data_IF_291911831840
#
_entry.id   IF_291911831840
#
_cell.length_a   1.000
_cell.length_b   1.000
_cell.length_c   1.000
_cell.angle_alpha   90.00
_cell.angle_beta   90.00
_cell.angle_gamma   90.00
#
_symmetry.space_group_name_H-M   'P 1'
#
loop_
_entity.id
_entity.type
_entity.pdbx_description
1 polymer ?
#
# COMPACT_ATOMS: atom_id res chain seq x y z
N UNK A 1 -14.61 2.54 -2.79
CA UNK A 1 -16.00 3.38 -3.00
C UNK A 1 -17.45 2.77 -1.96
N UNK A 2 -18.12 2.12 -3.15
CA UNK A 2 -19.52 1.63 -2.81
C UNK A 2 -19.45 1.21 -1.44
N UNK A 3 -18.78 0.50 -1.10
CA UNK A 3 -18.79 -0.42 -0.04
C UNK A 3 -18.57 0.78 1.35
N UNK A 4 -17.74 1.76 1.17
CA UNK A 4 -17.63 2.23 2.41
C UNK A 4 -18.83 3.77 2.43
N UNK A 5 -18.72 4.42 1.56
CA UNK A 5 -19.92 5.05 1.96
C UNK A 5 -21.40 5.18 1.99
N UNK A 6 -21.72 4.04 1.17
CA UNK A 6 -23.47 3.25 1.35
C UNK A 6 -23.32 2.00 1.90
N UNK A 7 -22.39 0.91 1.84
CA UNK A 7 -22.80 -0.39 2.58
C UNK A 7 -22.12 -0.52 3.98
N UNK A 8 -21.25 0.08 4.53
CA UNK A 8 -20.42 0.35 6.04
C UNK A 8 -21.95 0.81 6.52
N UNK A 9 -22.01 2.65 6.24
CA UNK A 9 -23.16 3.08 7.49
C UNK A 9 -24.54 2.06 7.15
N UNK A 10 -25.25 1.44 6.45
CA UNK A 10 -26.33 0.66 6.23
C UNK A 10 -26.24 -0.23 7.10
N UNK A 11 -25.09 -1.25 7.15
CA UNK A 11 -25.15 -2.26 7.93
C UNK A 11 -25.07 -2.13 9.89
N UNK A 12 -24.16 -0.68 9.66
CA UNK A 12 -23.43 -0.03 11.22
C UNK A 12 -24.82 -0.16 11.90
N UNK A 13 -25.95 -0.43 11.77
CA UNK A 13 -27.15 -0.22 12.49
C UNK A 13 -27.78 -1.75 12.99
N UNK A 14 -26.59 -2.57 12.54
CA UNK A 14 -26.86 -4.44 13.50
C UNK A 14 -26.57 -3.82 14.90
N UNK A 15 -27.13 -4.73 16.06
CA UNK A 15 -27.26 -5.13 17.22
C UNK A 15 -25.57 -5.82 17.19
N UNK A 16 -24.65 -5.97 16.34
CA UNK A 16 -23.12 -6.63 16.27
C UNK A 16 -22.41 -5.62 16.86
N UNK A 17 -22.46 -4.19 16.41
CA UNK A 17 -21.60 -3.15 15.97
C UNK A 17 -22.38 -2.23 17.59
N UNK A 18 -22.69 -2.63 18.39
CA UNK A 18 -23.11 -1.93 19.85
C UNK A 18 -22.24 -1.88 20.39
N UNK A 19 -21.40 -3.07 20.76
CA UNK A 19 -20.04 -2.78 21.57
C UNK A 19 -18.69 -2.35 20.61
N UNK A 20 -18.72 -1.36 20.06
CA UNK A 20 -17.78 -0.71 19.40
C UNK A 20 -17.65 0.76 19.24
N UNK A 21 -17.89 0.85 19.97
CA UNK A 21 -18.21 2.72 20.14
C UNK A 21 -16.97 3.48 19.47
N UNK A 22 -15.99 2.87 19.47
CA UNK A 22 -14.74 3.81 18.44
C UNK A 22 -15.29 3.88 16.43
N UNK A 23 -15.58 2.14 16.12
CA UNK A 23 -16.53 2.20 15.22
C UNK A 23 -17.54 3.30 14.75
N UNK A 24 -18.13 2.88 15.54
CA UNK A 24 -19.58 3.85 15.65
C UNK A 24 -19.52 5.07 15.23
N UNK A 25 -18.56 5.63 16.05
CA UNK A 25 -18.48 7.45 16.38
C UNK A 25 -18.06 7.38 14.40
N UNK A 26 -16.69 6.65 14.28
CA UNK A 26 -16.55 6.61 13.04
C UNK A 26 -17.74 6.96 11.59
N UNK A 27 -18.11 6.03 11.72
CA UNK A 27 -19.25 5.86 10.65
C UNK A 27 -20.31 6.97 11.08
N UNK A 28 -20.46 7.30 12.53
CA UNK A 28 -21.43 8.37 13.05
C UNK A 28 -21.21 10.07 12.19
N UNK A 29 -19.78 9.93 12.35
CA UNK A 29 -19.00 11.48 12.32
C UNK A 29 -19.37 11.66 10.39
N UNK A 30 -20.59 13.19 10.17
CA UNK A 30 -21.29 13.52 9.11
C UNK A 30 -20.41 13.56 8.17
N UNK A 31 -19.13 14.48 8.40
CA UNK A 31 -17.91 15.26 7.79
C UNK A 31 -17.15 14.01 6.95
N UNK A 32 -17.20 12.53 7.33
CA UNK A 32 -16.89 11.49 6.77
C UNK A 32 -17.71 11.26 5.48
N UNK A 33 -18.69 11.44 5.60
CA UNK A 33 -19.75 11.61 3.76
C UNK A 33 -20.09 13.02 3.51
N UNK A 34 -19.37 13.80 4.02
CA UNK A 34 -19.53 15.25 2.98
C UNK A 34 -19.28 15.17 1.80
N UNK A 35 -19.81 16.15 1.17
CA UNK A 35 -19.46 16.30 -0.12
C UNK A 35 -18.02 16.86 -0.64
N UNK A 36 -17.24 17.14 0.37
CA UNK A 36 -15.87 17.57 -0.03
C UNK A 36 -14.71 16.62 0.26
N UNK A 37 -15.31 14.99 1.08
CA UNK A 37 -14.56 14.28 1.34
C UNK A 37 -15.07 13.03 -0.04
N UNK A 38 -16.30 13.11 -0.44
CA UNK A 38 -16.67 12.17 -1.63
C UNK A 38 -15.86 12.69 -2.63
N UNK A 39 -16.25 13.89 -3.38
CA UNK A 39 -15.20 14.75 -4.29
C UNK A 39 -13.39 13.83 -4.50
N UNK A 40 -13.30 14.00 -3.08
CA UNK A 40 -11.38 14.16 -2.55
C UNK A 40 -11.43 12.19 -3.06
N UNK A 41 -12.16 11.34 -2.72
CA UNK A 41 -12.10 9.68 -3.30
C UNK A 41 -12.41 9.86 -4.75
N UNK A 42 -13.51 10.41 -5.03
CA UNK A 42 -13.62 10.57 -6.84
C UNK A 42 -12.52 11.00 -7.41
N UNK A 43 -12.20 12.18 -6.91
CA UNK A 43 -10.53 12.56 -8.03
C UNK A 43 -9.34 12.31 -7.32
N UNK A 44 -8.98 10.92 -6.88
CA UNK A 44 -7.78 10.00 -6.85
C UNK A 44 -7.24 11.23 -5.50
N UNK A 45 -7.58 11.63 -4.54
CA UNK A 45 -7.06 12.53 -3.89
C UNK A 45 -7.64 12.26 -2.31
N UNK A 46 -7.60 10.74 -1.91
CA UNK A 46 -8.00 10.39 -0.70
C UNK A 46 -7.01 10.63 0.29
N UNK A 47 -5.53 11.30 0.29
CA UNK A 47 -5.03 11.32 1.01
C UNK A 47 -5.14 12.68 1.58
N UNK A 48 -5.91 13.27 1.07
CA UNK A 48 -6.51 14.91 1.52
C UNK A 48 -7.51 14.85 2.09
N UNK A 49 -8.23 13.55 2.42
CA UNK A 49 -9.58 13.56 2.67
C UNK A 49 -9.61 12.90 4.29
N UNK A 50 -10.64 13.35 5.06
CA UNK A 50 -11.11 12.41 6.08
C UNK A 50 -10.92 10.70 5.68
N UNK A 51 -10.07 10.06 6.94
CA UNK A 51 -9.95 8.68 7.11
C UNK A 51 -11.47 7.95 6.69
N UNK A 52 -12.24 7.36 5.66
CA UNK A 52 -13.27 6.33 5.90
C UNK A 52 -12.54 5.55 5.86
N UNK A 53 -13.98 4.58 7.03
CA UNK A 53 -13.70 3.03 6.83
C UNK A 53 -13.69 2.34 5.59
N UNK A 54 -13.37 1.24 5.36
CA UNK A 54 -12.80 0.43 4.49
C UNK A 54 -12.81 1.02 2.76
N UNK A 55 -12.19 2.30 3.12
CA UNK A 55 -11.28 2.70 2.18
C UNK A 55 -10.15 3.58 2.21
N UNK A 56 -9.85 3.06 3.76
CA UNK A 56 -8.67 3.97 4.40
C UNK A 56 -7.36 3.75 3.90
N UNK A 57 -7.04 2.66 3.18
CA UNK A 57 -6.32 2.43 2.35
C UNK A 57 -5.98 2.95 1.54
N UNK A 58 -6.76 3.70 0.73
CA UNK A 58 -6.99 4.13 -0.53
C UNK A 58 -5.67 5.01 -1.02
N UNK A 59 -6.20 6.02 0.22
CA UNK A 59 -4.35 6.88 0.16
C UNK A 59 -3.45 6.55 -0.49
N UNK A 60 -2.81 5.21 -0.87
CA UNK A 60 -1.51 5.31 -1.46
C UNK A 60 -1.68 4.78 -3.00
N UNK A 61 -3.01 3.86 -3.43
CA UNK A 61 -4.16 4.32 -4.92
C UNK A 61 -3.86 5.50 -5.26
N UNK A 62 -4.33 6.39 -4.46
CA UNK A 62 -4.44 7.83 -4.90
C UNK A 62 -3.00 8.66 -5.14
N UNK A 63 -2.40 8.55 -4.28
CA UNK A 63 -0.69 8.50 -4.36
C UNK A 63 -0.29 7.93 -5.73
N UNK A 64 -0.50 6.83 -5.79
CA UNK A 64 0.44 6.02 -7.02
C UNK A 64 -0.50 6.52 -8.27
N UNK A 65 -1.72 6.28 -9.08
CA UNK A 65 -2.20 6.77 -9.87
C UNK A 65 -1.78 8.46 -9.79
N UNK A 66 -1.78 9.43 -9.09
CA UNK A 66 -1.21 10.99 -9.67
C UNK A 66 0.54 10.36 -9.63
N UNK A 67 1.27 9.96 -9.32
CA UNK A 67 2.83 9.39 -9.85
C UNK A 67 2.42 8.82 -11.06
N UNK A 68 2.03 8.18 -11.29
CA UNK A 68 1.65 7.81 -12.97
C UNK A 68 1.20 8.65 -13.78
N UNK A 69 0.30 9.48 -13.39
CA UNK A 69 -0.33 10.66 -14.46
C UNK A 69 1.24 11.46 -14.60
N UNK A 70 1.98 11.93 -13.17
CA UNK A 70 3.42 13.46 -13.35
C UNK A 70 4.10 12.65 -14.12
N UNK A 71 4.68 11.43 -13.85
CA UNK A 71 6.00 10.96 -14.26
C UNK A 71 6.12 10.85 -15.73
N UNK A 72 5.52 10.34 -16.53
CA UNK A 72 5.69 10.47 -17.73
C UNK A 72 5.45 12.03 -18.52
N UNK A 73 4.69 12.63 -18.20
CA UNK A 73 4.27 14.11 -18.60
C UNK A 73 5.63 14.36 -18.76
N UNK A 74 6.41 14.34 -16.95
CA UNK A 74 7.52 14.93 -16.88
C UNK A 74 8.45 14.24 -17.48
N UNK A 75 8.67 13.36 -17.58
CA UNK A 75 9.71 12.45 -18.80
C UNK A 75 9.62 13.26 -20.18
N UNK A 76 8.37 13.39 -20.75
CA UNK A 76 8.10 13.85 -22.00
C UNK A 76 8.37 15.40 -22.53
N UNK A 77 8.78 16.33 -21.10
CA UNK A 77 8.73 17.69 -21.22
C UNK A 77 9.85 18.05 -21.18
N UNK A 78 10.66 17.65 -20.21
CA UNK A 78 11.93 17.27 -19.43
C UNK A 78 13.28 16.32 -20.37
N UNK A 79 14.03 16.93 -20.25
CA UNK A 79 15.60 15.88 -20.74
C UNK A 79 15.94 15.42 -19.70
N UNK A 80 16.54 13.92 -20.30
CA UNK A 80 16.22 12.93 -19.32
C UNK A 80 17.79 13.35 -18.11
N UNK A 81 18.18 14.03 -18.04
CA UNK A 81 19.15 14.83 -17.33
C UNK A 81 18.55 15.86 -16.12
N UNK A 82 17.64 16.65 -16.73
CA UNK A 82 16.56 17.52 -15.92
C UNK A 82 15.35 16.63 -15.15
N UNK A 83 15.14 15.66 -15.35
CA UNK A 83 14.04 14.83 -14.89
C UNK A 83 14.57 14.08 -13.18
N UNK A 84 16.38 13.44 -14.35
CA UNK A 84 17.18 12.61 -12.94
C UNK A 84 17.37 13.79 -11.96
N UNK A 85 17.89 14.98 -12.02
CA UNK A 85 17.94 16.00 -11.06
C UNK A 85 17.25 16.52 -10.33
N UNK A 86 15.73 16.60 -11.14
CA UNK A 86 14.38 16.55 -10.53
C UNK A 86 14.24 15.71 -9.26
N UNK A 87 13.89 14.33 -9.55
CA UNK A 87 13.94 13.44 -9.32
C UNK A 87 15.07 13.25 -7.71
N UNK A 88 16.29 12.96 -8.04
CA UNK A 88 17.40 13.70 -6.96
C UNK A 88 16.96 14.76 -6.03
N UNK A 89 16.77 15.64 -6.49
CA UNK A 89 16.00 16.83 -5.33
C UNK A 89 14.92 16.53 -5.17
N UNK A 90 14.00 16.08 -5.51
CA UNK A 90 12.89 15.04 -4.81
C UNK A 90 13.43 14.57 -3.52
N UNK A 91 14.00 13.80 -3.66
CA UNK A 91 14.27 12.93 -2.92
C UNK A 91 15.40 13.61 -1.55
N UNK A 92 16.41 14.62 -2.07
CA UNK A 92 16.78 14.95 -1.59
C UNK A 92 16.83 16.15 -0.42
N UNK A 93 15.49 16.99 -0.66
CA UNK A 93 14.63 17.97 -0.10
C UNK A 93 14.35 17.39 1.20
N UNK A 94 14.18 15.77 1.21
CA UNK A 94 13.57 15.22 3.17
C UNK A 94 14.77 15.82 3.85
N UNK A 95 16.33 15.25 3.76
CA UNK A 95 17.13 15.87 4.35
C UNK A 95 17.80 17.03 4.26
N UNK A 96 17.16 18.07 3.94
CA UNK A 96 17.09 19.53 4.24
C UNK A 96 16.30 19.98 5.03
N UNK A 97 16.67 20.40 6.25
CA UNK A 97 15.71 20.35 7.56
C UNK A 97 14.85 22.13 7.66
N UNK A 98 14.11 22.55 6.83
CA UNK A 98 13.77 24.11 6.37
C UNK A 98 12.16 23.81 6.64
N UNK A 99 12.37 24.50 7.51
CA UNK A 99 11.54 25.40 8.63
C UNK A 99 10.26 25.82 8.08
N UNK A 100 10.62 26.09 6.62
CA UNK A 100 9.82 27.05 5.95
C UNK A 100 9.45 26.66 4.24
N UNK A 101 9.57 25.71 4.03
CA UNK A 101 8.55 24.62 3.05
C UNK A 101 7.13 24.68 3.66
N UNK A 102 6.36 25.32 2.23
CA UNK A 102 4.96 26.11 3.15
C UNK A 102 4.54 24.42 3.06
N UNK A 103 3.87 23.94 3.89
CA UNK A 103 3.31 22.80 4.74
C UNK A 103 2.48 21.83 3.33
N UNK A 104 2.38 23.18 2.11
CA UNK A 104 0.96 22.43 1.11
C UNK A 104 2.35 21.47 0.39
N UNK A 105 3.66 22.00 -0.48
CA UNK A 105 4.72 21.30 -1.15
C UNK A 105 5.04 20.53 -0.34
N UNK A 106 4.94 20.26 0.94
CA UNK A 106 5.70 19.08 1.83
C UNK A 106 4.77 17.85 1.63
N UNK A 107 3.12 18.36 1.81
CA UNK A 107 2.06 17.41 1.50
C UNK A 107 2.11 16.52 1.02
N UNK A 108 2.35 17.14 -0.27
CA UNK A 108 2.05 17.05 -1.49
C UNK A 108 3.36 16.39 -2.18
N UNK A 109 4.44 16.67 -1.66
CA UNK A 109 5.98 16.07 -2.44
C UNK A 109 6.16 14.35 -1.12
N UNK A 110 5.35 14.62 -0.34
CA UNK A 110 5.70 13.70 1.02
C UNK A 110 5.92 12.08 0.59
N UNK A 111 4.66 11.40 -0.23
CA UNK A 111 4.60 10.52 -0.81
C UNK A 111 5.36 10.02 -2.03
N UNK A 112 5.58 11.26 -2.61
CA UNK A 112 6.30 10.71 -3.90
C UNK A 112 7.92 11.05 -3.42
N UNK A 113 8.27 11.00 -2.73
CA UNK A 113 9.94 10.93 -2.33
C UNK A 113 10.61 9.14 -2.14
N UNK A 114 9.43 8.14 -1.81
CA UNK A 114 9.84 7.10 -1.57
C UNK A 114 9.56 6.64 -3.02
N UNK A 115 8.99 6.48 -4.15
CA UNK A 115 8.63 6.20 -5.22
C UNK A 115 9.84 7.12 -6.25
N UNK A 116 10.39 8.19 -5.36
CA UNK A 116 11.48 8.41 -6.40
C UNK A 116 12.55 7.78 -6.67
N UNK A 117 12.78 7.30 -5.01
CA UNK A 117 13.84 6.06 -4.44
C UNK A 117 13.81 5.00 -5.97
N UNK A 118 12.51 4.25 -5.99
CA UNK A 118 12.47 3.39 -7.08
C UNK A 118 12.29 4.22 -8.46
N UNK A 119 12.41 5.07 -8.60
CA UNK A 119 12.92 5.93 -10.29
C UNK A 119 14.24 5.68 -10.26
N UNK A 120 14.93 6.42 -8.91
CA UNK A 120 16.71 5.67 -9.02
C UNK A 120 16.98 4.47 -9.12
N UNK A 121 16.67 3.70 -8.42
CA UNK A 121 16.89 2.33 -8.65
C UNK A 121 16.46 1.62 -9.64
N UNK A 122 15.38 1.84 -10.65
CA UNK A 122 14.75 1.83 -11.87
C UNK A 122 16.38 2.69 -13.45
N UNK A 123 16.31 3.83 -12.75
CA UNK A 123 17.27 4.14 -13.45
C UNK A 123 19.10 3.76 -13.58
N UNK A 124 19.70 3.55 -12.46
CA UNK A 124 20.46 2.50 -12.20
C UNK A 124 20.64 1.28 -13.24
N UNK A 125 19.23 0.34 -12.80
CA UNK A 125 19.03 -1.08 -12.94
C UNK A 125 19.59 -0.60 -14.67
N UNK A 126 19.01 0.24 -15.64
CA UNK A 126 18.86 0.54 -16.74
C UNK A 126 20.55 0.75 -17.43
N UNK A 127 21.40 1.01 -16.84
CA UNK A 127 22.48 1.76 -17.08
C UNK A 127 23.39 0.63 -16.67
N UNK A 128 22.93 -0.09 -15.15
CA UNK A 128 24.05 -1.35 -14.42
C UNK A 128 23.63 -2.21 -13.71
N UNK A 129 22.34 -2.84 -15.46
CA UNK A 129 22.16 -4.37 -15.20
C UNK A 129 22.81 -5.50 -14.72
N UNK A 130 24.36 -5.34 -15.90
CA UNK A 130 24.96 -6.60 -14.94
C UNK A 130 25.32 -6.95 -14.08
N UNK A 131 26.15 -5.41 -12.96
CA UNK A 131 26.52 -5.14 -11.78
C UNK A 131 25.22 -5.73 -11.07
N UNK A 132 24.33 -4.99 -11.24
CA UNK A 132 23.32 -5.63 -10.20
C UNK A 132 22.80 -6.84 -10.36
N UNK A 133 22.82 -7.37 -11.35
CA UNK A 133 22.14 -8.86 -11.59
C UNK A 133 23.60 -9.93 -10.45
N UNK A 134 24.92 -9.20 -10.75
CA UNK A 134 25.71 -10.31 -10.00
C UNK A 134 25.49 -9.68 -8.29
N UNK A 135 25.22 -8.87 -8.05
CA UNK A 135 24.97 -8.58 -6.55
C UNK A 135 23.44 -9.01 -6.35
N UNK A 136 22.72 -8.87 -7.01
CA UNK A 136 21.48 -9.70 -6.42
C UNK A 136 21.58 -10.96 -6.26
N UNK A 137 22.28 -11.71 -7.44
CA UNK A 137 22.86 -13.31 -7.01
C UNK A 137 23.41 -13.73 -5.15
N UNK A 138 23.44 -13.13 -4.76
CA UNK A 138 23.80 -13.80 -3.14
C UNK A 138 23.06 -13.77 -2.31
N UNK A 139 22.47 -14.98 -1.76
CA UNK A 139 21.89 -15.63 -0.80
C UNK A 139 22.23 -14.50 0.33
N UNK A 140 23.45 -14.51 1.19
CA UNK A 140 23.34 -13.97 2.24
C UNK A 140 23.41 -12.25 1.92
N UNK A 141 23.60 -11.85 1.29
CA UNK A 141 23.17 -10.29 0.62
C UNK A 141 21.17 -9.76 1.01
N UNK A 142 21.00 -11.26 0.13
CA UNK A 142 19.44 -11.44 0.24
C UNK A 142 18.85 -11.50 1.86
N UNK A 143 19.55 -12.21 2.17
CA UNK A 143 19.08 -12.65 4.04
C UNK A 143 18.96 -11.46 4.68
N UNK A 144 20.28 -10.78 4.41
CA UNK A 144 20.96 -9.28 5.56
C UNK A 144 19.59 -8.56 5.13
N UNK A 145 19.29 -8.32 3.71
CA UNK A 145 18.39 -7.64 3.60
C UNK A 145 16.52 -7.49 4.37
N UNK A 146 16.34 -8.96 4.19
CA UNK A 146 15.19 -9.64 4.59
C UNK A 146 15.25 -9.14 6.08
N UNK A 147 16.21 -9.66 6.80
CA UNK A 147 16.25 -9.77 8.12
C UNK A 147 16.51 -8.37 8.84
N UNK A 148 17.55 -6.68 7.53
CA UNK A 148 17.31 -6.19 8.00
C UNK A 148 15.82 -4.96 7.80
N UNK A 149 14.62 -5.14 6.68
CA UNK A 149 13.60 -4.85 6.49
C UNK A 149 12.92 -5.42 7.75
N UNK A 150 12.93 -6.42 8.71
CA UNK A 150 12.19 -7.15 9.69
C UNK A 150 12.76 -6.15 10.70
N UNK A 151 13.55 -5.92 11.09
CA UNK A 151 14.26 -5.32 12.62
C UNK A 151 13.70 -3.98 12.00
N UNK A 152 13.94 -3.06 11.19
CA UNK A 152 13.88 -1.92 11.28
C UNK A 152 11.82 -1.45 10.81
N UNK A 153 11.18 -2.32 10.31
CA UNK A 153 10.07 -2.76 10.65
C UNK A 153 9.23 -2.31 11.99
N UNK A 154 10.02 -2.98 12.71
CA UNK A 154 9.24 -3.57 14.29
C UNK A 154 10.23 -2.40 14.98
N UNK A 155 11.11 -2.03 15.13
CA UNK A 155 12.31 -1.61 15.42
C UNK A 155 12.47 0.00 15.37
N UNK A 156 12.12 1.31 15.83
CA UNK A 156 12.43 2.67 14.99
C UNK A 156 13.87 2.99 16.11
N UNK A 157 14.99 2.45 15.20
CA UNK A 157 16.48 2.34 15.57
C UNK A 157 17.13 4.40 15.00
N UNK A 158 15.99 4.61 13.97
CA UNK A 158 16.91 6.04 13.68
C UNK A 158 15.78 7.28 13.93
N UNK A 159 16.10 8.16 14.12
CA UNK A 159 15.62 9.43 14.04
C UNK A 159 14.86 10.12 13.26
N UNK A 160 13.58 10.58 13.69
CA UNK A 160 12.97 11.05 12.15
C UNK A 160 12.13 9.99 11.09
N UNK A 161 11.86 10.63 10.32
CA UNK A 161 11.69 9.43 8.96
C UNK A 161 12.56 9.05 8.47
N UNK A 162 14.42 8.99 8.84
CA UNK A 162 15.46 7.80 8.15
C UNK A 162 15.23 6.68 8.31
N UNK A 163 14.28 6.35 9.29
CA UNK A 163 14.15 4.56 9.52
C UNK A 163 13.18 4.17 7.93
N UNK A 164 12.26 5.43 7.82
CA UNK A 164 11.18 4.89 6.36
C UNK A 164 12.13 5.17 5.05
N UNK A 165 12.89 5.53 5.34
CA UNK A 165 13.70 5.72 3.58
C UNK A 165 15.01 5.00 3.84
N UNK A 166 15.40 4.49 4.61
CA UNK A 166 15.98 3.42 4.89
C UNK A 166 15.34 2.09 4.40
N UNK A 167 14.59 1.90 4.93
CA UNK A 167 13.02 0.72 4.70
C UNK A 167 12.92 1.01 3.18
N UNK A 168 12.54 2.56 3.03
CA UNK A 168 12.05 2.12 0.80
C UNK A 168 13.62 1.72 0.51
N UNK A 169 15.04 2.39 0.32
CA UNK A 169 15.72 1.94 0.00
C UNK A 169 15.97 -0.03 0.41
N UNK A 170 15.62 -0.44 1.04
CA UNK A 170 15.74 -2.11 1.34
C UNK A 170 14.84 -2.29 0.62
N UNK A 171 13.77 -2.04 0.67
CA UNK A 171 12.64 -2.75 -0.54
C UNK A 171 13.31 -2.35 -1.66
N UNK A 172 13.86 -1.24 -1.93
CA UNK A 172 14.44 -1.60 -3.33
C UNK A 172 15.45 -2.61 -4.02
N UNK A 173 16.33 -2.48 -2.76
CA UNK A 173 16.57 -3.91 -3.27
C UNK A 173 15.90 -4.71 -2.85
N UNK A 174 15.09 -5.37 -2.50
CA UNK A 174 14.28 -6.44 -2.68
C UNK A 174 14.03 -6.75 -3.83
N UNK A 175 13.07 -5.91 -4.08
CA UNK A 175 12.52 -5.47 -5.36
C UNK A 175 13.80 -6.14 -6.39
N UNK A 176 14.51 -5.54 -6.55
CA UNK A 176 15.97 -5.74 -7.81
C UNK A 176 16.48 -7.07 -7.28
N UNK A 177 16.43 -7.83 -6.31
CA UNK A 177 16.52 -9.58 -6.29
C UNK A 177 15.55 -9.98 -6.04
N UNK A 178 14.29 -9.97 -6.67
CA UNK A 178 12.99 -10.43 -7.20
C UNK A 178 13.07 -10.57 -8.59
N UNK A 179 13.40 -9.28 -8.87
CA UNK A 179 13.67 -9.04 -10.67
C UNK A 179 14.09 -9.93 -11.26
N UNK A 180 15.52 -10.47 -10.56
CA UNK A 180 16.57 -11.14 -11.10
C UNK A 180 16.22 -12.32 -10.89
N UNK A 181 16.44 -13.15 -12.74
CA UNK A 181 15.39 -14.49 -12.77
C UNK A 181 16.65 -15.09 -12.43
N UNK A 182 17.86 -15.14 -12.18
CA UNK A 182 19.09 -16.05 -11.22
C UNK A 182 18.85 -15.98 -9.89
N UNK A 183 18.29 -15.45 -9.29
CA UNK A 183 17.65 -15.87 -8.46
C UNK A 183 17.14 -16.38 -8.04
N UNK A 184 17.22 -17.54 -7.07
CA UNK A 184 16.08 -18.70 -6.74
C UNK A 184 15.56 -18.46 -5.53
N UNK A 185 15.70 -17.49 -4.82
CA UNK A 185 15.12 -17.34 -3.94
C UNK A 185 13.90 -16.02 -4.17
N UNK A 186 13.69 -15.63 -4.72
CA UNK A 186 12.85 -14.80 -5.21
C UNK A 186 11.19 -15.49 -5.50
N UNK A 187 10.39 -15.31 -4.41
CA UNK A 187 9.52 -16.42 -4.06
C UNK A 187 8.39 -16.70 -5.52
N UNK A 188 9.02 -17.54 -6.15
CA UNK A 188 8.38 -17.78 -7.45
C UNK A 188 7.80 -18.96 -7.51
N UNK A 189 7.56 -19.81 -6.47
CA UNK A 189 6.20 -20.78 -6.38
C UNK A 189 4.68 -20.22 -6.93
N UNK A 190 4.12 -21.06 -7.10
CA UNK A 190 2.54 -21.19 -7.51
C UNK A 190 2.04 -20.72 -6.20
N UNK A 191 1.77 -20.80 -5.49
CA UNK A 191 1.08 -20.66 -4.43
C UNK A 191 1.43 -18.78 -4.20
N UNK A 192 2.46 -18.24 -4.12
CA UNK A 192 3.00 -16.82 -3.92
C UNK A 192 2.95 -16.27 -5.16
N UNK A 193 3.19 -17.37 -6.25
CA UNK A 193 2.46 -15.67 -7.65
C UNK A 193 1.26 -15.67 -7.89
N UNK A 194 -0.03 -17.10 -7.22
CA UNK A 194 -1.48 -16.77 -7.03
C UNK A 194 -1.72 -15.61 -6.14
N UNK A 195 -0.95 -15.93 -5.00
CA UNK A 195 -1.38 -14.39 -4.00
C UNK A 195 -1.18 -13.15 -4.29
N UNK A 196 0.11 -13.27 -5.35
CA UNK A 196 0.30 -11.98 -6.29
C UNK A 196 -0.66 -11.30 -7.02
N UNK A 197 -1.24 -12.84 -7.91
CA UNK A 197 -2.32 -12.04 -8.65
C UNK A 197 -4.22 -11.55 -8.16
N UNK A 198 -3.66 -12.35 -6.78
CA UNK A 198 -5.21 -10.84 -6.34
C UNK A 198 -4.81 -10.49 -5.10
N UNK A 199 -3.22 -9.78 -5.07
CA UNK A 199 -3.07 -9.25 -3.98
C UNK A 199 -3.72 -7.44 -4.12
N UNK A 200 -3.63 -7.27 -5.01
CA UNK A 200 -4.86 -6.12 -5.01
C UNK A 200 -6.15 -6.47 -4.38
N UNK A 201 -6.99 -7.29 -4.55
CA UNK A 201 -8.01 -7.51 -3.91
C UNK A 201 -7.92 -7.75 -2.29
N UNK A 202 -6.93 -8.06 -1.72
CA UNK A 202 -6.55 -8.62 -0.34
C UNK A 202 -6.34 -7.14 -0.13
N UNK A 203 -5.41 -6.24 -0.40
CA UNK A 203 -5.25 -4.90 -0.18
C UNK A 203 -6.36 -4.08 -0.30
N UNK A 204 -7.33 -4.17 -1.16
CA UNK A 204 -8.87 -3.56 -0.99
C UNK A 204 -9.75 -4.08 -0.29
N UNK A 205 -9.66 -5.27 0.17
CA UNK A 205 -10.73 -5.68 0.84
C UNK A 205 -10.24 -5.95 2.25
N UNK A 206 -9.16 -6.17 2.67
CA UNK A 206 -8.59 -6.35 4.13
C UNK A 206 -9.68 -5.18 5.18
N UNK A 207 -9.26 -4.21 5.01
CA UNK A 207 -10.42 -2.74 5.45
C UNK A 207 -11.52 -2.88 5.86
N UNK A 208 -12.07 -3.25 5.11
CA UNK A 208 -13.60 -3.58 5.01
C UNK A 208 -13.77 -5.16 5.47
N UNK A 209 -12.96 -6.14 5.27
CA UNK A 209 -12.85 -7.37 6.32
C UNK A 209 -13.04 -7.03 7.73
N UNK A 210 -12.06 -6.39 7.92
CA UNK A 210 -11.61 -6.35 9.57
C UNK A 210 -12.78 -5.06 10.10
N UNK A 211 -13.36 -4.30 9.38
CA UNK A 211 -14.58 -3.59 9.94
C UNK A 211 -15.95 -4.57 10.14
N UNK A 212 -16.28 -5.78 9.73
CA UNK A 212 -17.05 -6.44 10.03
C UNK A 212 -16.35 -8.00 10.87
N UNK A 213 -15.22 -8.72 10.82
CA UNK A 213 -14.88 -8.92 11.81
C UNK A 213 -14.44 -8.98 12.89
N UNK A 214 -14.00 -7.52 13.22
CA UNK A 214 -13.52 -6.89 14.70
C UNK A 214 -14.95 -7.05 15.54
N UNK A 215 -16.17 -6.26 15.16
CA UNK A 215 -17.04 -6.47 16.18
C UNK A 215 -18.12 -7.93 16.00
N UNK A 216 -18.07 -8.36 14.93
CA UNK A 216 -17.78 -10.03 15.16
C UNK A 216 -17.58 -10.86 16.69
N UNK A 217 -16.15 -10.70 16.80
CA UNK A 217 -14.90 -11.76 17.48
C UNK A 217 -15.37 -10.85 18.63
N UNK A 218 -15.39 -9.00 18.58
CA UNK A 218 -15.34 -8.75 19.96
C UNK A 218 -16.90 -9.17 20.84
N UNK A 219 -17.93 -9.43 20.12
CA UNK A 219 -19.25 -9.86 20.67
C UNK A 219 -18.83 -11.27 21.13
N UNK A 220 -18.67 -11.93 20.33
CA UNK A 220 -18.62 -13.28 21.12
C UNK A 220 -17.55 -14.00 22.19
N UNK A 221 -16.22 -13.26 21.32
CA UNK A 221 -15.09 -13.58 22.12
C UNK A 221 -14.53 -12.83 23.34
N UNK A 222 -14.47 -11.28 22.96
CA UNK A 222 -13.80 -10.36 23.68
C UNK A 222 -14.86 -9.93 25.24
N UNK A 223 -16.20 -9.72 24.77
CA UNK A 223 -16.99 -9.82 26.00
C UNK A 223 -17.08 -10.94 27.21
N UNK A 224 -16.90 -12.70 26.39
CA UNK A 224 -17.22 -13.32 27.20
C UNK A 224 -15.64 -14.07 28.00
N UNK A 225 -14.74 -13.66 27.48
CA UNK A 225 -13.29 -14.48 27.76
C UNK A 225 -12.48 -13.87 27.93
N UNK A 226 -12.42 -12.27 27.64
CA UNK A 226 -11.24 -11.01 27.51
C UNK A 226 -10.04 -11.32 26.32
N UNK A 227 -9.34 -10.20 26.74
CA UNK A 227 -8.25 -10.24 25.36
C UNK A 227 -7.54 -11.46 25.63
N UNK A 228 -7.33 -13.16 25.47
CA UNK A 228 -6.98 -14.16 25.72
C UNK A 228 -6.49 -14.36 24.44
N UNK A 229 -5.43 -15.10 24.34
CA UNK A 229 -4.58 -15.81 23.20
C UNK A 229 -5.51 -16.39 22.37
N UNK A 230 -6.59 -16.95 22.86
CA UNK A 230 -8.10 -17.75 21.92
C UNK A 230 -8.57 -16.60 20.76
N UNK A 231 -9.01 -15.50 21.59
CA UNK A 231 -8.98 -14.13 20.93
C UNK A 231 -8.30 -13.32 19.45
N UNK A 232 -6.93 -13.41 20.06
CA UNK A 232 -5.96 -12.78 18.73
C UNK A 232 -5.76 -14.17 17.78
N UNK A 233 -5.47 -15.20 17.97
CA UNK A 233 -5.72 -16.33 17.24
C UNK A 233 -6.92 -16.13 16.10
N UNK A 234 -8.53 -15.96 16.62
CA UNK A 234 -9.76 -16.01 15.97
C UNK A 234 -9.54 -14.90 15.08
N UNK A 235 -9.51 -13.87 15.74
CA UNK A 235 -9.45 -12.52 15.07
C UNK A 235 -8.47 -12.90 14.09
N UNK A 236 -6.93 -12.81 14.55
CA UNK A 236 -5.83 -12.84 12.75
C UNK A 236 -6.57 -13.95 11.85
N UNK A 237 -7.07 -15.10 12.25
CA UNK A 237 -7.15 -16.07 11.28
C UNK A 237 -8.32 -16.06 10.32
N UNK A 238 -9.35 -15.31 10.95
CA UNK A 238 -10.63 -14.97 10.28
C UNK A 238 -9.91 -13.79 9.18
N UNK A 239 -9.70 -12.90 10.05
CA UNK A 239 -9.46 -11.67 9.26
C UNK A 239 -8.72 -11.90 8.17
N UNK A 240 -7.34 -13.14 8.12
CA UNK A 240 -6.99 -13.57 6.80
C UNK A 240 -7.54 -13.96 5.93
N UNK A 241 -7.82 -15.15 6.33
CA UNK A 241 -9.01 -16.12 6.14
C UNK A 241 -10.12 -15.45 4.79
N UNK A 242 -10.86 -14.69 5.44
CA UNK A 242 -12.14 -14.06 4.77
C UNK A 242 -11.42 -12.88 3.70
N UNK A 243 -10.29 -12.40 4.03
CA UNK A 243 -10.01 -11.48 3.05
C UNK A 243 -9.46 -12.05 1.53
N UNK A 244 -8.86 -13.48 2.27
CA UNK A 244 -7.89 -13.97 1.13
C UNK A 244 -9.43 -14.37 0.30
N UNK A 245 -10.32 -15.16 0.88
CA UNK A 245 -11.66 -15.58 0.20
C UNK A 245 -11.93 -14.64 -1.06
N UNK A 246 -12.69 -13.32 0.16
CA UNK A 246 -13.24 -12.25 -0.59
C UNK A 246 -12.34 -11.95 -2.19
N UNK A 247 -11.21 -11.78 -2.06
CA UNK A 247 -10.19 -11.49 -3.07
C UNK A 247 -10.09 -12.37 -4.44
N UNK A 248 -10.19 -13.69 -3.64
CA UNK A 248 -10.49 -14.88 -4.89
C UNK A 248 -11.58 -14.60 -5.61
N UNK A 249 -12.88 -14.46 -4.57
CA UNK A 249 -14.11 -14.05 -5.75
C UNK A 249 -13.99 -12.63 -6.04
N UNK A 250 -13.37 -12.02 -5.60
CA UNK A 250 -13.32 -10.63 -6.79
C UNK A 250 -12.48 -10.96 -8.09
N UNK A 251 -11.68 -11.58 -7.97
CA UNK A 251 -10.91 -12.11 -8.66
C UNK A 251 -11.11 -12.51 -9.88
N UNK A 252 -11.56 -13.42 -9.82
CA UNK A 252 -12.31 -14.41 -10.57
C UNK A 252 -13.78 -13.75 -11.21
N UNK A 253 -14.33 -12.98 -10.52
CA UNK A 253 -15.77 -12.69 -11.26
C UNK A 253 -15.86 -10.84 -11.50
N UNK A 254 -15.04 -10.08 -10.63
CA UNK A 254 -14.47 -8.82 -11.29
C UNK A 254 -13.19 -8.49 -11.96
N UNK A 255 -12.26 -8.88 -11.31
CA UNK A 255 -11.25 -8.34 -11.56
C UNK A 255 -10.33 -9.22 -13.38
N UNK A 256 -10.62 -10.56 -13.40
CA UNK A 256 -10.23 -11.60 -14.36
C UNK A 256 -10.60 -11.10 -15.80
N UNK A 257 -12.05 -10.38 -15.62
CA UNK A 257 -12.54 -9.35 -16.74
C UNK A 257 -12.22 -8.52 -17.34
N UNK A 258 -11.56 -7.53 -16.42
CA UNK A 258 -11.04 -6.12 -17.05
C UNK A 258 -9.75 -6.35 -17.02
N UNK A 259 -9.08 -7.58 -16.49
CA UNK A 259 -7.56 -7.54 -16.94
C UNK A 259 -7.47 -8.48 -18.25
N UNK A 260 -8.49 -9.29 -18.73
CA UNK A 260 -8.49 -9.92 -20.18
C UNK A 260 -8.54 -8.85 -21.46
N UNK A 261 -9.72 -7.94 -20.92
CA UNK A 261 -10.12 -6.68 -21.69
C UNK A 261 -8.97 -6.11 -21.88
N UNK A 262 -8.35 -5.56 -20.78
CA UNK A 262 -6.50 -4.71 -21.10
C UNK A 262 -6.06 -5.58 -21.90
N UNK A 263 -5.42 -6.98 -21.67
CA UNK A 263 -4.62 -7.62 -22.24
C UNK A 263 -4.73 -7.80 -23.93
N UNK A 264 -6.17 -7.74 -24.27
CA UNK A 264 -6.43 -8.51 -25.55
C UNK A 264 -6.79 -6.69 -26.28
N UNK A 265 -6.73 -5.83 -25.39
CA UNK A 265 -6.93 -3.66 -26.28
C UNK A 265 -5.09 -3.76 -26.40
N UNK A 266 -4.65 -3.69 -25.28
CA UNK A 266 -3.87 -3.05 -24.53
C UNK A 266 -2.64 -2.97 -24.72
N UNK A 267 -2.26 -4.35 -24.75
CA UNK A 267 -0.93 -4.88 -24.75
C UNK A 267 -0.63 -5.09 -25.72
N UNK A 268 0.46 -4.05 -25.68
CA UNK A 268 2.01 -3.83 -26.56
C UNK A 268 2.60 -5.03 -26.77
N UNK A 269 2.57 -5.57 -28.50
CA UNK A 269 3.60 -6.74 -28.83
C UNK A 269 4.53 -6.26 -28.26
#
# INVERSE_FOLDING_TARGET
MLISFVVIPLISNFSIFEHNISLLNLINDSENYSFKTISRYLLFLPQYAKVVLGASQSWSIGVEEQFYLIMPLMLFFFSRRSFFIFILILVGIYFIPIIEIHKWFFLLTKYFRIMGIGVIGGFFYFYYSSTISNLTKSKFIYFLIVILIIFLSYFIVLPGNLNRYILGLLFLFLILFTINVSNKLAFRNKIFSYLGKISYGIYMYHSFILFLIFPLVNKYFLVKNGNNISYNIFLYTSSYIFTILISIISYEFFESKFIKIKDLKYKAK
#
